data_IF_941681733848
#
_entry.id   IF_941681733848
#
_cell.length_a   1.000
_cell.length_b   1.000
_cell.length_c   1.000
_cell.angle_alpha   90.00
_cell.angle_beta   90.00
_cell.angle_gamma   90.00
#
_symmetry.space_group_name_H-M   'P 1'
#
loop_
_entity.id
_entity.type
_entity.pdbx_description
1 polymer ?
#
# COMPACT_ATOMS: atom_id res chain seq x y z
N UNK A 1 -12.10 19.49 20.52
CA UNK A 1 -10.90 20.66 20.52
C UNK A 1 -9.62 19.38 20.15
N UNK A 2 -9.67 18.21 20.08
CA UNK A 2 -8.58 17.22 19.49
C UNK A 2 -8.70 16.83 18.27
N UNK A 3 -9.63 16.45 17.71
CA UNK A 3 -9.79 15.95 16.40
C UNK A 3 -9.03 17.56 15.09
N UNK A 4 -9.57 18.95 15.31
CA UNK A 4 -8.96 19.58 14.77
C UNK A 4 -7.67 19.63 14.66
N UNK A 5 -7.20 19.13 15.80
CA UNK A 5 -5.59 19.27 16.15
C UNK A 5 -5.04 18.13 14.93
N UNK A 6 -5.54 16.88 15.51
CA UNK A 6 -5.08 16.02 14.57
C UNK A 6 -5.08 16.16 13.09
N UNK A 7 -6.46 16.40 12.25
CA UNK A 7 -6.05 16.73 11.19
C UNK A 7 -4.95 17.58 10.39
N UNK A 8 -5.16 18.96 11.22
CA UNK A 8 -4.20 19.84 10.69
C UNK A 8 -2.25 19.16 11.02
N UNK A 9 -2.34 18.41 11.69
CA UNK A 9 -1.11 17.84 11.88
C UNK A 9 -0.44 16.84 10.64
N UNK A 10 -1.66 15.85 10.37
CA UNK A 10 -1.65 15.16 9.39
C UNK A 10 -1.54 15.93 7.97
N UNK A 11 -2.18 16.70 7.99
CA UNK A 11 -2.13 17.47 6.42
C UNK A 11 -0.59 18.17 6.54
N UNK A 12 0.20 18.97 8.10
CA UNK A 12 1.46 18.94 7.71
C UNK A 12 2.47 18.42 7.17
N UNK A 13 2.59 17.12 7.60
CA UNK A 13 3.30 15.97 8.15
C UNK A 13 3.36 15.34 6.37
N UNK A 14 2.00 15.24 5.85
CA UNK A 14 1.44 14.53 4.44
C UNK A 14 2.75 15.77 3.14
N UNK A 15 1.95 16.73 3.55
CA UNK A 15 2.72 18.26 2.33
C UNK A 15 4.13 18.05 2.90
N UNK A 16 4.72 17.40 3.72
CA UNK A 16 6.25 16.92 3.59
C UNK A 16 6.78 15.87 3.37
N UNK A 17 5.87 15.65 2.64
CA UNK A 17 5.82 13.58 2.26
C UNK A 17 6.02 13.16 3.44
N UNK A 18 5.75 13.36 4.99
CA UNK A 18 5.83 12.16 5.86
C UNK A 18 4.56 11.45 5.73
N UNK A 19 4.37 10.17 5.22
CA UNK A 19 3.21 9.40 5.65
C UNK A 19 3.61 8.16 6.01
N UNK A 20 2.77 7.71 7.41
CA UNK A 20 3.17 7.29 8.44
C UNK A 20 1.87 5.99 8.52
N UNK A 21 2.34 5.01 8.69
CA UNK A 21 0.92 3.81 8.55
C UNK A 21 -0.21 4.17 9.14
N UNK A 22 0.33 4.47 10.44
CA UNK A 22 -0.71 4.34 11.67
C UNK A 22 -1.76 5.78 11.55
N UNK A 23 -1.45 6.48 10.54
CA UNK A 23 -2.42 7.87 10.24
C UNK A 23 -3.21 7.35 9.56
N UNK A 24 -3.72 5.81 8.97
CA UNK A 24 -4.91 4.81 8.62
C UNK A 24 -5.92 4.66 10.14
N UNK A 25 -5.22 4.91 11.12
CA UNK A 25 -6.45 4.76 12.24
C UNK A 25 -7.10 6.14 12.45
N UNK A 26 -6.85 6.78 11.95
CA UNK A 26 -7.76 7.95 11.71
C UNK A 26 -8.83 8.68 10.62
N UNK A 27 -8.70 6.83 9.88
CA UNK A 27 -9.68 7.23 8.34
C UNK A 27 -11.17 7.03 8.61
N UNK A 28 -11.52 7.03 9.96
CA UNK A 28 -13.11 6.52 10.32
C UNK A 28 -13.31 8.01 10.27
N UNK A 29 -12.58 9.20 10.73
CA UNK A 29 -12.74 10.41 11.44
C UNK A 29 -12.22 11.70 10.89
N UNK A 30 -11.26 11.20 9.85
CA UNK A 30 -10.44 12.10 9.29
C UNK A 30 -10.02 11.44 7.65
N UNK A 31 -9.98 12.83 6.87
CA UNK A 31 -9.56 12.23 5.48
C UNK A 31 -7.98 11.77 5.23
N UNK A 32 -7.32 10.80 5.32
CA UNK A 32 -6.06 10.59 5.38
C UNK A 32 -6.08 10.24 3.68
N UNK A 33 -4.22 10.43 3.74
CA UNK A 33 -3.63 10.25 2.11
C UNK A 33 -4.24 9.38 1.18
N UNK A 34 -3.89 9.74 0.13
CA UNK A 34 -4.29 8.64 -0.70
C UNK A 34 -3.56 7.74 -0.54
N UNK A 35 -2.37 7.57 -0.84
CA UNK A 35 -0.81 6.71 -0.76
C UNK A 35 -1.76 5.44 0.23
N UNK A 36 -2.19 5.73 1.72
CA UNK A 36 -2.59 4.91 2.47
C UNK A 36 -4.45 4.41 2.40
N UNK A 37 -4.74 4.86 1.30
CA UNK A 37 -5.96 4.44 1.15
C UNK A 37 -5.99 3.27 0.45
N UNK A 38 -4.80 3.26 -0.86
CA UNK A 38 -4.60 2.31 -1.40
C UNK A 38 -3.45 1.09 -1.21
N UNK A 39 -2.30 1.91 -0.55
CA UNK A 39 -0.96 1.04 -0.50
C UNK A 39 -1.10 0.58 0.61
N UNK A 40 -0.50 -0.37 1.26
CA UNK A 40 -0.15 -0.71 2.62
C UNK A 40 1.37 -0.21 2.61
N UNK A 41 1.70 0.16 3.92
CA UNK A 41 3.10 1.06 4.40
C UNK A 41 3.93 0.17 5.28
N UNK A 42 4.78 -0.16 4.85
CA UNK A 42 6.05 -0.88 5.57
C UNK A 42 6.70 0.34 6.18
N UNK A 43 6.78 0.33 7.63
CA UNK A 43 7.50 1.06 8.25
C UNK A 43 8.74 -0.16 9.15
N UNK A 44 10.07 0.71 8.69
CA UNK A 44 11.51 0.01 9.70
C UNK A 44 11.98 1.53 10.30
N UNK A 45 12.46 0.85 11.39
CA UNK A 45 12.93 1.69 12.79
C UNK A 45 14.31 1.11 12.16
N UNK A 46 15.32 1.98 11.80
CA UNK A 46 16.63 1.73 11.99
C UNK A 46 17.60 3.34 12.07
N UNK A 47 18.70 2.97 12.69
CA UNK A 47 19.70 4.27 12.32
C UNK A 47 20.04 5.34 11.25
N UNK A 48 20.16 6.28 12.00
CA UNK A 48 19.79 7.96 11.14
C UNK A 48 20.76 8.12 10.28
N UNK A 49 20.37 8.54 9.21
CA UNK A 49 21.26 8.86 7.92
C UNK A 49 21.91 7.06 6.87
N UNK A 50 21.22 6.22 8.01
CA UNK A 50 21.45 5.31 6.71
C UNK A 50 20.73 5.02 5.81
N UNK A 51 21.32 4.09 5.04
CA UNK A 51 20.53 3.44 3.80
C UNK A 51 20.13 2.14 3.67
N UNK A 52 18.62 2.01 3.85
CA UNK A 52 18.26 0.92 3.96
C UNK A 52 17.40 0.48 2.39
N UNK A 53 16.98 -0.82 2.54
CA UNK A 53 16.20 -1.39 0.89
C UNK A 53 15.59 -2.70 1.51
N UNK A 54 14.43 -2.52 0.72
CA UNK A 54 13.79 -3.75 0.72
C UNK A 54 13.85 -4.60 -0.28
N UNK A 55 13.81 -6.12 -0.36
CA UNK A 55 13.90 -6.93 -1.37
C UNK A 55 12.30 -7.66 -1.14
N UNK A 56 11.63 -7.99 -1.84
CA UNK A 56 10.16 -8.34 -1.94
C UNK A 56 9.79 -9.39 -2.88
N UNK A 57 8.83 -10.09 -2.51
CA UNK A 57 8.31 -11.16 -3.84
C UNK A 57 6.59 -11.05 -3.40
N UNK A 58 5.79 -10.97 -4.36
CA UNK A 58 4.69 -11.04 -4.28
C UNK A 58 4.57 -12.61 -4.61
N UNK A 59 3.37 -13.26 -3.92
CA UNK A 59 2.81 -14.96 -4.13
C UNK A 59 1.19 -14.78 -4.08
N UNK A 60 0.92 -15.72 -4.82
CA UNK A 60 -0.54 -16.05 -4.86
C UNK A 60 -1.43 -17.14 -4.09
N UNK A 61 -2.29 -17.39 -4.11
CA UNK A 61 -3.06 -18.32 -3.41
C UNK A 61 -2.05 -19.84 -3.93
N UNK A 62 -1.75 -19.77 -4.70
CA UNK A 62 -1.12 -21.45 -5.54
C UNK A 62 -0.08 -21.33 -4.90
N UNK A 63 1.04 -20.18 -4.13
CA UNK A 63 2.52 -20.56 -3.90
C UNK A 63 3.46 -20.18 -4.81
N UNK A 64 3.31 -20.37 -5.81
CA UNK A 64 4.13 -19.31 -6.82
C UNK A 64 4.07 -17.43 -6.78
N UNK A 65 5.36 -17.37 -7.24
CA UNK A 65 5.96 -16.31 -7.15
C UNK A 65 5.20 -15.47 -8.47
N UNK A 66 5.03 -14.14 -8.36
CA UNK A 66 4.30 -12.90 -9.54
C UNK A 66 6.17 -12.64 -9.96
N UNK A 67 6.88 -13.35 -10.63
CA UNK A 67 7.82 -13.17 -11.37
C UNK A 67 8.96 -13.03 -10.34
N UNK A 68 9.95 -12.19 -10.92
CA UNK A 68 11.07 -11.85 -9.97
C UNK A 68 10.97 -11.44 -8.30
N UNK A 69 11.78 -11.26 -7.86
CA UNK A 69 12.00 -10.36 -6.52
C UNK A 69 12.07 -9.26 -6.73
N UNK A 70 11.58 -8.01 -6.14
CA UNK A 70 12.26 -6.68 -6.45
C UNK A 70 12.93 -6.06 -5.81
N UNK A 71 13.92 -4.84 -5.63
CA UNK A 71 14.66 -4.00 -5.02
C UNK A 71 14.14 -2.58 -4.58
N UNK A 72 13.81 -2.42 -3.72
CA UNK A 72 12.53 -1.28 -3.54
C UNK A 72 13.85 -0.43 -2.31
N UNK A 73 14.32 0.88 -2.52
CA UNK A 73 14.66 1.67 -1.69
C UNK A 73 14.12 2.66 -0.30
N UNK A 74 14.05 2.21 0.56
CA UNK A 74 13.26 3.00 1.86
C UNK A 74 13.45 4.39 2.18
N UNK A 75 12.15 5.15 2.05
CA UNK A 75 12.78 6.73 1.79
C UNK A 75 12.76 6.54 3.90
N UNK A 76 13.55 7.24 4.10
CA UNK A 76 13.75 7.93 5.57
C UNK A 76 13.03 9.47 5.53
N UNK A 77 11.65 9.05 6.42
CA UNK A 77 10.49 10.25 6.27
C UNK A 77 10.87 10.81 7.70
N UNK A 78 11.18 10.17 8.56
CA UNK A 78 11.94 10.85 10.06
C UNK A 78 13.42 10.29 9.98
N UNK A 79 14.00 10.65 11.37
CA UNK A 79 15.31 10.28 11.24
C UNK A 79 15.25 8.95 11.91
N UNK A 80 15.42 8.01 11.36
CA UNK A 80 15.58 6.92 11.84
C UNK A 80 14.63 6.14 11.69
N UNK A 81 13.54 6.54 10.91
CA UNK A 81 12.45 6.02 10.58
C UNK A 81 12.13 5.84 8.40
N UNK A 82 12.13 4.47 8.16
CA UNK A 82 12.49 4.56 6.68
C UNK A 82 10.60 3.73 6.36
N UNK A 83 9.89 4.01 5.31
CA UNK A 83 8.78 3.82 4.65
C UNK A 83 9.15 2.78 3.28
N UNK A 84 8.44 1.83 2.99
CA UNK A 84 7.91 1.56 1.71
C UNK A 84 6.97 1.66 1.57
N UNK A 85 6.19 1.75 0.23
CA UNK A 85 4.71 1.31 -0.35
C UNK A 85 4.41 0.22 -1.11
N UNK A 86 3.11 -0.79 -0.60
CA UNK A 86 2.59 -1.50 -1.73
C UNK A 86 1.65 -1.73 -1.70
N UNK A 87 1.08 -1.99 -2.73
CA UNK A 87 -0.28 -3.07 -2.49
C UNK A 87 -0.01 -4.47 -3.57
N UNK A 88 -0.98 -4.80 -1.94
CA UNK A 88 -0.84 -6.79 -1.93
C UNK A 88 -2.28 -6.86 -1.89
N UNK A 89 -2.99 -7.59 -2.93
CA UNK A 89 -4.51 -7.66 -3.52
C UNK A 89 -4.56 -9.05 -2.62
N UNK A 90 -6.22 -9.04 -2.33
CA UNK A 90 -6.58 -10.42 -1.86
C UNK A 90 -6.13 -11.67 -1.99
N UNK A 91 -5.53 -12.16 -1.25
CA UNK A 91 -5.32 -13.56 -1.08
C UNK A 91 -3.51 -13.92 -1.94
N UNK A 92 -3.64 -12.61 -1.76
CA UNK A 92 -1.76 -12.47 -2.05
C UNK A 92 -0.99 -12.16 -0.94
N UNK A 93 0.07 -12.87 -1.07
CA UNK A 93 1.14 -12.95 0.26
C UNK A 93 2.55 -12.15 -0.63
N UNK A 94 3.21 -11.15 0.43
CA UNK A 94 4.33 -10.11 0.51
C UNK A 94 4.91 -10.61 0.95
N UNK A 95 6.13 -11.32 0.85
CA UNK A 95 7.73 -11.77 1.31
C UNK A 95 8.22 -10.65 0.95
N UNK A 96 8.52 -9.98 2.52
CA UNK A 96 9.87 -9.01 2.45
C UNK A 96 11.05 -8.90 3.12
N UNK A 97 12.50 -8.65 2.78
CA UNK A 97 13.43 -8.20 3.74
C UNK A 97 13.92 -7.22 3.94
N UNK A 98 14.50 -6.11 4.67
CA UNK A 98 15.07 -5.08 5.04
C UNK A 98 16.55 -5.78 5.25
N UNK A 99 17.42 -4.91 4.29
CA UNK A 99 19.07 -4.98 4.49
C UNK A 99 19.14 -3.33 4.74
N UNK A 100 20.37 -3.18 5.50
CA UNK A 100 21.15 -2.18 5.33
C UNK A 100 22.41 -2.10 4.24
N UNK A 101 23.00 -0.96 3.52
CA UNK A 101 23.64 -0.65 2.86
C UNK A 101 25.01 -0.09 3.46
N UNK A 102 25.54 -1.30 3.45
CA UNK A 102 27.03 -0.90 3.99
C UNK A 102 28.24 -0.88 2.95
N UNK A 103 29.52 -0.54 3.19
CA UNK A 103 30.46 -0.09 2.33
C UNK A 103 31.25 -1.61 2.04
N UNK A 104 31.15 -2.34 2.73
CA UNK A 104 31.71 -4.01 2.29
C UNK A 104 30.88 -5.16 2.21
N UNK A 105 29.66 -4.92 2.76
CA UNK A 105 28.29 -6.09 2.38
C UNK A 105 27.16 -5.56 3.08
N UNK A 106 26.18 -5.73 2.56
CA UNK A 106 24.78 -4.99 2.80
C UNK A 106 24.17 -6.54 3.73
N UNK A 107 23.41 -5.57 4.89
CA UNK A 107 23.10 -6.59 6.12
C UNK A 107 21.91 -6.64 5.75
N UNK A 108 21.05 -7.69 6.16
CA UNK A 108 19.47 -8.29 6.64
C UNK A 108 19.53 -8.07 7.92
N UNK A 109 18.45 -6.95 8.20
CA UNK A 109 18.08 -6.56 9.37
C UNK A 109 16.93 -6.65 9.77
N UNK A 110 15.76 -6.86 9.04
CA UNK A 110 14.54 -7.73 9.28
C UNK A 110 14.02 -8.64 7.72
N UNK A 111 13.03 -9.48 8.60
CA UNK A 111 12.25 -10.31 7.42
C UNK A 111 10.90 -9.94 7.82
N UNK A 112 9.72 -10.38 6.99
CA UNK A 112 8.16 -10.21 7.15
C UNK A 112 7.59 -10.89 5.88
N UNK A 113 6.01 -10.79 6.75
CA UNK A 113 5.37 -11.44 5.09
C UNK A 113 4.18 -10.20 5.75
N UNK A 114 3.33 -10.03 5.02
CA UNK A 114 2.04 -9.02 4.68
C UNK A 114 1.00 -9.63 3.53
N UNK A 115 0.20 -10.11 3.85
CA UNK A 115 -0.85 -10.50 3.36
C UNK A 115 -2.18 -9.66 3.17
N UNK A 116 -2.28 -9.73 1.92
CA UNK A 116 -3.53 -9.04 1.18
C UNK A 116 -5.09 -9.41 2.14
N UNK A 117 -5.49 -8.81 3.27
CA UNK A 117 -6.60 -9.41 3.86
C UNK A 117 -7.91 -8.62 3.02
N UNK A 118 -8.94 -9.31 3.70
CA UNK A 118 -10.20 -9.38 3.45
C UNK A 118 -10.54 -7.96 3.75
N UNK A 119 -10.29 -6.97 3.50
CA UNK A 119 -11.15 -5.88 4.07
C UNK A 119 -11.62 -5.07 3.15
N UNK A 120 -12.79 -5.45 3.70
CA UNK A 120 -14.19 -4.97 2.85
C UNK A 120 -14.42 -3.27 3.80
N UNK A 121 -13.56 -2.28 3.37
CA UNK A 121 -13.68 -1.24 3.41
C UNK A 121 -15.56 -1.10 2.98
N UNK A 122 -16.33 -0.73 3.20
CA UNK A 122 -18.19 -0.41 3.02
C UNK A 122 -18.04 0.84 1.78
N UNK A 123 -16.66 1.35 1.51
CA UNK A 123 -16.63 2.40 0.53
C UNK A 123 -15.49 1.76 -0.53
N UNK A 124 -15.63 1.05 -1.70
CA UNK A 124 -14.89 1.58 -3.24
C UNK A 124 -14.26 2.66 -3.66
N UNK A 125 -13.29 3.31 -2.05
CA UNK A 125 -13.08 4.66 -2.57
C UNK A 125 -11.69 4.24 -3.51
N UNK A 126 -11.30 3.28 -4.03
CA UNK A 126 -10.02 3.33 -5.14
C UNK A 126 -10.34 2.43 -5.86
N UNK A 127 -9.95 2.26 -7.25
CA UNK A 127 -9.80 0.89 -8.09
C UNK A 127 -9.28 -0.49 -8.07
N UNK A 128 -8.16 0.06 -6.42
CA UNK A 128 -8.05 -1.10 -6.08
C UNK A 128 -8.78 -2.12 -4.89
N UNK A 129 -9.54 -1.03 -4.64
CA UNK A 129 -10.58 -1.46 -3.99
C UNK A 129 -11.58 -2.28 -4.63
N UNK A 130 -11.72 -1.95 -5.56
CA UNK A 130 -13.17 -2.26 -6.70
C UNK A 130 -12.28 -3.37 -7.18
N UNK A 131 -11.03 -3.99 -7.60
CA UNK A 131 -10.44 -5.05 -7.89
C UNK A 131 -10.31 -6.28 -6.30
N UNK A 132 -10.42 -5.41 -5.52
CA UNK A 132 -10.62 -6.78 -4.47
C UNK A 132 -11.69 -7.10 -4.22
N UNK A 133 -12.86 -6.17 -4.44
CA UNK A 133 -13.71 -6.27 -4.10
C UNK A 133 -14.76 -7.35 -5.52
N UNK A 134 -13.73 -7.19 -6.75
CA UNK A 134 -14.56 -8.09 -7.98
C UNK A 134 -14.10 -9.61 -7.76
N UNK A 135 -12.41 -9.91 -7.13
CA UNK A 135 -11.92 -11.00 -7.11
C UNK A 135 -12.54 -11.88 -5.47
N UNK A 136 -12.97 -11.10 -5.01
CA UNK A 136 -14.08 -11.46 -3.70
C UNK A 136 -15.25 -12.33 -4.13
N UNK A 137 -16.21 -11.18 -4.78
CA UNK A 137 -17.61 -11.77 -5.90
C UNK A 137 -17.36 -12.72 -6.52
N UNK A 138 -15.87 -12.51 -7.42
CA UNK A 138 -15.67 -14.17 -8.71
C UNK A 138 -15.90 -15.79 -7.50
N UNK A 139 -14.99 -15.41 -6.29
CA UNK A 139 -14.87 -16.04 -5.60
C UNK A 139 -16.53 -17.15 -4.91
N UNK A 140 -16.84 -15.86 -4.17
CA UNK A 140 -18.35 -16.20 -3.63
C UNK A 140 -19.34 -16.15 -4.73
N UNK A 141 -19.10 -16.77 -6.14
CA UNK A 141 -19.97 -16.53 -7.05
C UNK A 141 -21.25 -15.48 -7.19
N UNK A 142 -20.99 -14.62 -7.01
CA UNK A 142 -22.11 -13.33 -7.10
C UNK A 142 -22.28 -12.99 -8.41
N UNK A 143 -22.73 -13.98 -9.70
CA UNK A 143 -22.25 -13.45 -10.63
C UNK A 143 -23.17 -11.37 -11.31
N UNK A 144 -23.99 -11.46 -10.32
CA UNK A 144 -24.45 -9.92 -10.32
C UNK A 144 -23.77 -8.78 -10.17
N UNK A 145 -23.35 -9.25 -8.95
CA UNK A 145 -21.83 -8.48 -8.40
C UNK A 145 -21.06 -8.05 -8.67
N UNK A 146 -20.35 -9.29 -9.37
CA UNK A 146 -19.21 -9.33 -10.60
C UNK A 146 -19.27 -8.29 -11.33
N UNK A 147 -20.69 -8.59 -12.38
CA UNK A 147 -21.07 -7.70 -13.59
C UNK A 147 -21.22 -6.12 -13.32
N UNK A 148 -21.20 -6.01 -12.34
CA UNK A 148 -21.54 -4.57 -11.85
C UNK A 148 -20.22 -3.38 -11.30
N UNK A 149 -19.30 -4.70 -10.52
CA UNK A 149 -17.70 -4.34 -10.16
C UNK A 149 -17.11 -4.12 -11.59
N UNK A 150 -16.97 -5.02 -12.63
CA UNK A 150 -16.47 -5.02 -13.73
C UNK A 150 -16.62 -3.70 -14.59
N UNK A 151 -17.81 -3.59 -14.75
CA UNK A 151 -18.44 -1.95 -15.39
C UNK A 151 -18.02 -0.54 -14.68
N UNK A 152 -18.13 -0.85 -13.48
CA UNK A 152 -17.42 0.17 -12.46
C UNK A 152 -15.96 0.21 -12.55
N UNK A 153 -15.27 -0.50 -12.24
CA UNK A 153 -13.33 -0.79 -12.94
C UNK A 153 -13.02 -0.16 -14.33
N UNK A 154 -14.34 -0.58 -15.04
CA UNK A 154 -13.58 -0.16 -16.69
C UNK A 154 -13.98 1.28 -17.16
N UNK A 155 -15.39 1.94 -16.22
CA UNK A 155 -15.22 3.11 -16.00
C UNK A 155 -14.49 4.01 -15.92
N UNK A 156 -14.22 3.36 -14.41
CA UNK A 156 -13.47 4.39 -13.75
C UNK A 156 -11.48 4.47 -14.54
N UNK A 157 -11.31 3.32 -15.30
CA UNK A 157 -10.43 3.20 -15.74
C UNK A 157 -10.49 4.11 -17.55
N UNK A 158 -11.10 3.80 -17.93
CA UNK A 158 -11.41 5.12 -19.09
C UNK A 158 -11.46 6.14 -18.54
N UNK A 159 -11.90 6.84 -17.82
CA UNK A 159 -11.92 8.19 -17.18
C UNK A 159 -10.22 8.45 -17.07
N UNK A 160 -9.92 8.02 -16.55
CA UNK A 160 -8.54 8.08 -15.99
C UNK A 160 -7.43 8.07 -17.35
N UNK A 161 -7.47 7.25 -18.15
CA UNK A 161 -7.01 7.39 -19.82
C UNK A 161 -7.53 8.42 -20.75
N UNK A 162 -8.62 8.74 -20.33
CA UNK A 162 -8.81 9.87 -20.57
C UNK A 162 -8.50 11.41 -20.60
N UNK A 163 -8.02 11.52 -19.48
CA UNK A 163 -7.75 12.40 -18.02
C UNK A 163 -6.11 12.63 -18.87
N UNK A 164 -5.37 11.74 -18.80
CA UNK A 164 -3.90 11.71 -18.82
C UNK A 164 -3.21 12.03 -20.46
N UNK A 165 -4.64 11.41 -21.10
CA UNK A 165 -4.13 11.76 -22.61
C UNK A 165 -4.72 13.61 -22.73
N UNK A 166 -4.87 14.00 -21.85
CA UNK A 166 -5.57 15.49 -22.30
C UNK A 166 -4.12 16.32 -21.38
N UNK A 167 -3.33 15.79 -20.67
CA UNK A 167 -2.00 16.39 -19.77
C UNK A 167 -0.94 16.11 -21.14
#
# INVERSE_FOLDING_TARGET
>A
EMLPWIQKTISEFTMEGIVLPFFQAFATTISVPYELKVRKCICYHGERNSTYYMRCGLRGEEGKYYGKAQKIEMKEVMPGIYTAYFVVFYKEELEYSVWQKNEHSDRMVKTGTLQGEKEGKEKNESRFDLLNSFLMSVEAKEDDKIYELAKEYIYHTKLIDQEWSLL
#
